data_IF_948398862286
#
_entry.id   IF_948398862286
#
_cell.length_a   1.000
_cell.length_b   1.000
_cell.length_c   1.000
_cell.angle_alpha   90.00
_cell.angle_beta   90.00
_cell.angle_gamma   90.00
#
_symmetry.space_group_name_H-M   'P 1'
#
loop_
_entity.id
_entity.type
_entity.pdbx_description
1 polymer ?
#
# COMPACT_ATOMS: atom_id res chain seq x y z
N UNK A 1 -7.56 53.07 -44.78
CA UNK A 1 -6.77 53.73 -46.05
C UNK A 1 -5.32 52.62 -45.60
N UNK A 2 -4.88 51.81 -47.03
CA UNK A 2 -3.31 51.68 -46.93
C UNK A 2 -2.51 51.23 -46.07
N UNK A 3 -2.07 49.93 -46.46
CA UNK A 3 -1.39 49.21 -47.09
C UNK A 3 0.32 49.09 -46.54
N UNK A 4 0.79 48.13 -46.27
CA UNK A 4 1.78 47.57 -46.82
C UNK A 4 2.09 46.13 -46.44
N UNK A 5 2.26 45.28 -47.33
CA UNK A 5 2.97 44.13 -47.38
C UNK A 5 4.88 44.59 -47.36
N UNK A 6 5.34 43.72 -46.61
CA UNK A 6 6.99 43.26 -46.86
C UNK A 6 7.10 41.50 -46.22
N UNK A 7 6.98 40.93 -47.74
CA UNK A 7 7.75 39.52 -47.36
C UNK A 7 9.27 39.71 -46.86
N UNK A 8 9.85 39.15 -46.62
CA UNK A 8 11.35 38.83 -46.00
C UNK A 8 11.02 37.12 -45.81
N UNK A 9 11.57 36.72 -47.80
CA UNK A 9 12.05 35.57 -47.45
C UNK A 9 14.08 35.71 -46.69
N UNK A 10 14.15 34.89 -45.92
CA UNK A 10 15.28 34.61 -45.23
C UNK A 10 15.27 32.98 -45.37
N UNK A 11 16.07 32.27 -46.38
CA UNK A 11 16.59 31.43 -46.67
C UNK A 11 16.57 29.74 -46.04
N UNK A 12 16.36 28.51 -45.65
CA UNK A 12 16.76 27.73 -45.24
C UNK A 12 18.47 27.57 -45.10
N UNK A 13 19.27 27.19 -44.06
CA UNK A 13 19.81 26.85 -44.42
C UNK A 13 19.93 25.16 -43.25
N UNK A 14 19.97 24.57 -44.33
CA UNK A 14 19.67 22.84 -43.71
C UNK A 14 21.09 22.44 -43.24
N UNK A 15 21.40 22.76 -42.16
CA UNK A 15 22.47 21.70 -41.15
C UNK A 15 21.87 20.63 -40.49
N UNK A 16 21.95 19.55 -41.14
CA UNK A 16 21.50 18.62 -40.87
C UNK A 16 22.95 18.58 -39.47
N UNK A 17 22.38 18.08 -38.69
CA UNK A 17 22.61 17.83 -37.09
C UNK A 17 22.29 15.97 -36.95
N UNK A 18 22.94 15.31 -37.54
CA UNK A 18 22.85 13.96 -36.85
C UNK A 18 22.90 14.01 -35.13
N UNK A 19 21.96 14.25 -33.90
CA UNK A 19 22.32 14.03 -33.03
C UNK A 19 22.32 12.86 -32.63
N UNK A 20 23.25 12.19 -32.38
CA UNK A 20 22.75 10.33 -31.90
C UNK A 20 22.18 10.32 -30.35
N UNK A 21 21.04 9.82 -30.64
CA UNK A 21 20.02 9.80 -29.81
C UNK A 21 20.62 8.41 -28.63
N UNK A 22 21.62 8.87 -28.16
CA UNK A 22 21.76 8.35 -26.71
C UNK A 22 20.39 7.80 -25.99
N UNK A 23 20.35 6.46 -26.13
CA UNK A 23 19.42 6.40 -24.84
C UNK A 23 19.42 6.42 -23.75
N UNK A 24 18.85 7.66 -22.78
CA UNK A 24 18.81 8.48 -21.89
C UNK A 24 18.22 6.95 -21.43
N UNK A 25 19.05 6.35 -20.55
CA UNK A 25 18.28 5.09 -19.35
C UNK A 25 17.96 5.70 -18.08
N UNK A 26 17.87 7.07 -18.53
CA UNK A 26 17.04 7.26 -17.34
C UNK A 26 15.50 7.75 -17.05
N UNK A 27 15.09 5.87 -17.51
CA UNK A 27 13.61 6.01 -17.12
C UNK A 27 13.69 6.37 -15.50
N UNK A 28 13.31 7.46 -15.24
CA UNK A 28 12.80 7.46 -14.17
C UNK A 28 12.27 6.73 -13.64
N UNK A 29 12.79 5.95 -12.62
CA UNK A 29 12.45 4.97 -11.86
C UNK A 29 11.41 5.40 -10.72
N UNK A 30 10.22 5.52 -11.11
CA UNK A 30 9.27 5.64 -10.47
C UNK A 30 9.49 5.38 -8.98
N UNK A 31 9.61 6.06 -7.56
CA UNK A 31 10.10 5.41 -5.91
C UNK A 31 9.23 4.21 -5.93
N UNK A 32 9.44 3.27 -6.99
CA UNK A 32 8.53 1.96 -6.17
C UNK A 32 9.40 1.65 -5.22
N UNK A 33 8.18 2.03 -4.40
CA UNK A 33 8.26 1.23 -2.96
C UNK A 33 9.22 0.40 -2.05
N UNK A 34 10.44 0.77 -1.88
CA UNK A 34 11.31 -0.80 -1.89
C UNK A 34 10.76 -1.46 -0.83
N UNK A 35 9.66 -2.51 -1.29
CA UNK A 35 9.45 -3.85 -0.74
C UNK A 35 10.74 -3.87 -0.08
N UNK A 36 10.11 -4.45 1.37
CA UNK A 36 11.18 -5.00 2.33
C UNK A 36 11.58 -6.36 1.41
N UNK A 37 12.85 -6.48 0.51
CA UNK A 37 12.99 -7.13 0.15
C UNK A 37 14.03 -8.03 1.66
N UNK A 38 12.84 -9.15 1.66
CA UNK A 38 13.25 -10.45 3.05
C UNK A 38 13.18 -10.13 4.10
N UNK A 39 11.99 -9.94 4.80
CA UNK A 39 11.17 -9.65 6.08
C UNK A 39 11.63 -11.35 6.16
N UNK A 40 12.72 -11.68 7.17
CA UNK A 40 12.38 -12.80 7.87
C UNK A 40 11.22 -13.34 8.28
N UNK A 41 10.75 -14.65 7.61
CA UNK A 41 9.81 -15.38 8.02
C UNK A 41 9.80 -15.69 9.17
N UNK A 42 8.79 -15.13 9.83
CA UNK A 42 8.30 -15.39 11.83
C UNK A 42 8.38 -17.20 11.71
N UNK A 43 9.42 -17.06 12.65
CA UNK A 43 9.48 -18.51 12.88
C UNK A 43 8.30 -19.65 13.64
N UNK A 44 7.15 -18.66 13.66
CA UNK A 44 5.48 -19.42 13.45
C UNK A 44 4.53 -18.57 13.19
N UNK A 45 3.88 -19.36 12.49
CA UNK A 45 2.66 -18.20 11.68
C UNK A 45 1.73 -17.84 13.44
N UNK A 46 1.53 -16.67 13.28
CA UNK A 46 0.39 -15.59 14.46
C UNK A 46 -0.73 -16.24 14.28
N UNK A 47 -0.83 -16.26 15.65
CA UNK A 47 -2.64 -16.67 16.33
C UNK A 47 -3.95 -16.24 15.27
N UNK A 48 -4.64 -16.62 14.77
CA UNK A 48 -5.73 -16.16 14.27
C UNK A 48 -6.52 -15.66 15.07
N UNK A 49 -7.17 -13.72 14.74
CA UNK A 49 -8.29 -13.15 16.02
C UNK A 49 -9.42 -13.75 15.76
N UNK A 50 -10.11 -14.02 17.05
CA UNK A 50 -11.47 -14.17 17.10
C UNK A 50 -12.17 -12.96 16.82
N UNK A 51 -12.83 -13.09 15.72
CA UNK A 51 -13.57 -11.45 15.15
C UNK A 51 -14.71 -11.94 14.89
N UNK A 52 -15.84 -10.77 14.80
CA UNK A 52 -17.18 -10.83 14.81
C UNK A 52 -17.28 -9.94 13.76
N UNK A 53 -18.24 -10.09 12.30
CA UNK A 53 -18.80 -9.16 11.58
C UNK A 53 -20.22 -8.81 12.33
N UNK A 54 -20.17 -7.44 12.39
CA UNK A 54 -21.32 -6.57 12.92
C UNK A 54 -22.08 -6.12 11.73
N UNK A 55 -23.90 -5.89 12.23
CA UNK A 55 -24.77 -5.89 10.95
C UNK A 55 -24.21 -4.54 9.95
N UNK A 56 -23.33 -3.44 10.91
CA UNK A 56 -22.70 -2.06 9.79
C UNK A 56 -21.38 -2.77 9.26
N UNK A 57 -20.94 -3.60 8.87
CA UNK A 57 -20.22 -4.26 7.93
C UNK A 57 -19.08 -4.19 8.86
N UNK A 58 -18.88 -3.01 9.96
CA UNK A 58 -17.37 -3.68 10.48
C UNK A 58 -16.93 -5.13 11.45
N UNK A 59 -15.49 -5.05 11.71
CA UNK A 59 -15.11 -6.75 12.67
C UNK A 59 -14.87 -6.09 13.55
N UNK A 60 -15.28 -6.57 14.91
CA UNK A 60 -14.87 -6.25 16.43
C UNK A 60 -13.91 -7.89 16.93
N UNK A 61 -13.08 -7.41 17.45
CA UNK A 61 -12.03 -8.27 17.94
C UNK A 61 -12.74 -8.86 19.58
N UNK A 62 -13.23 -10.03 19.14
CA UNK A 62 -13.92 -10.89 20.21
C UNK A 62 -13.30 -10.99 22.06
N UNK A 63 -11.64 -10.98 21.54
CA UNK A 63 -10.81 -11.89 22.88
C UNK A 63 -9.49 -11.19 22.24
N UNK A 64 -9.04 -10.89 23.35
CA UNK A 64 -7.59 -9.67 23.13
C UNK A 64 -7.00 -10.73 21.95
N UNK A 65 -6.30 -10.10 21.73
CA UNK A 65 -5.37 -11.04 20.16
C UNK A 65 -3.53 -10.21 20.22
N UNK A 66 -2.80 -11.55 20.33
CA UNK A 66 -1.21 -11.19 20.49
C UNK A 66 -0.55 -11.03 19.03
N UNK A 67 -0.01 -10.50 18.48
CA UNK A 67 0.78 -10.59 17.25
C UNK A 67 1.95 -10.15 17.85
N UNK A 68 2.96 -11.41 16.87
CA UNK A 68 4.65 -11.25 17.18
C UNK A 68 5.31 -11.87 15.78
N UNK A 69 5.89 -9.87 15.95
CA UNK A 69 6.68 -9.63 14.70
C UNK A 69 7.93 -9.01 14.68
N UNK A 70 8.85 -9.28 13.93
CA UNK A 70 10.14 -9.10 14.49
C UNK A 70 10.47 -8.52 15.70
N UNK A 71 10.50 -9.68 16.16
CA UNK A 71 10.76 -10.24 17.90
C UNK A 71 9.90 -8.90 18.88
N UNK A 72 9.19 -8.15 18.43
CA UNK A 72 7.65 -7.45 19.06
C UNK A 72 6.85 -7.75 19.31
N UNK A 73 6.10 -7.78 20.43
CA UNK A 73 4.61 -8.54 20.52
C UNK A 73 3.56 -7.30 20.98
N UNK A 74 2.68 -7.41 19.83
CA UNK A 74 1.66 -6.64 19.50
C UNK A 74 0.11 -7.51 20.62
N UNK A 75 -0.48 -6.36 21.15
CA UNK A 75 -1.65 -6.76 22.03
C UNK A 75 -3.03 -5.90 21.37
N UNK A 76 -3.68 -6.64 20.65
CA UNK A 76 -5.02 -5.64 20.26
C UNK A 76 -6.39 -6.31 21.06
N UNK A 77 -6.91 -5.45 22.00
CA UNK A 77 -7.79 -5.27 22.64
C UNK A 77 -9.02 -5.99 22.31
N UNK A 78 -9.47 -7.12 23.39
CA UNK A 78 -10.69 -6.70 23.08
C UNK A 78 -11.81 -5.85 22.80
N UNK A 79 -12.93 -6.31 21.44
CA UNK A 79 -13.64 -4.55 21.55
C UNK A 79 -13.38 -4.09 20.46
N UNK A 80 -12.31 -3.92 20.42
CA UNK A 80 -11.19 -3.23 18.92
C UNK A 80 -12.35 -3.16 18.16
N UNK A 81 -12.74 -2.23 16.95
CA UNK A 81 -13.62 -2.12 15.74
C UNK A 81 -13.00 -1.51 14.59
N UNK A 82 -13.28 -2.54 13.44
CA UNK A 82 -12.20 -1.94 12.50
C UNK A 82 -12.99 -2.22 11.62
N UNK A 83 -12.65 -1.23 10.01
CA UNK A 83 -13.60 -1.26 8.92
C UNK A 83 -13.04 -2.88 8.17
N UNK A 84 -12.32 -3.21 8.84
CA UNK A 84 -11.33 -4.01 7.65
C UNK A 84 -10.68 -3.47 6.74
N UNK A 85 -11.06 -4.66 5.16
CA UNK A 85 -10.40 -4.16 3.94
C UNK A 85 -11.30 -2.93 3.47
N UNK A 86 -10.35 -1.89 3.86
CA UNK A 86 -11.20 -0.02 2.81
C UNK A 86 -11.30 -0.66 1.41
N UNK A 87 -11.67 -0.58 0.30
CA UNK A 87 -11.68 -0.96 -0.95
C UNK A 87 -13.50 -1.23 -1.42
N UNK A 88 -13.84 -0.97 -2.68
CA UNK A 88 -14.56 -1.13 -3.41
C UNK A 88 -15.35 -2.20 -3.03
N UNK A 89 -16.64 -2.74 -3.27
CA UNK A 89 -17.00 -4.37 -2.92
C UNK A 89 -16.73 -5.21 -3.73
N UNK A 90 -16.19 -5.00 -4.97
CA UNK A 90 -16.17 -6.05 -5.84
C UNK A 90 -14.35 -6.23 -5.75
N UNK A 91 -13.43 -5.50 -5.33
CA UNK A 91 -12.21 -5.27 -5.19
C UNK A 91 -12.21 -5.91 -3.72
N UNK A 92 -12.79 -5.79 -2.77
CA UNK A 92 -13.13 -6.48 -1.46
C UNK A 92 -12.71 -8.13 -1.42
N UNK A 93 -13.73 -8.65 -2.24
CA UNK A 93 -14.44 -10.16 -2.56
C UNK A 93 -13.08 -10.84 -3.40
N UNK A 94 -12.18 -10.09 -3.91
CA UNK A 94 -10.78 -10.37 -4.68
C UNK A 94 -10.04 -10.57 -3.92
N UNK A 95 -9.88 -9.59 -2.41
CA UNK A 95 -9.14 -9.83 -1.47
C UNK A 95 -8.98 -10.12 -0.32
N UNK A 96 -10.43 -11.15 -0.31
CA UNK A 96 -10.73 -11.91 0.70
C UNK A 96 -11.08 -11.12 2.00
N UNK A 97 -12.65 -10.83 1.75
CA UNK A 97 -13.50 -9.88 3.11
C UNK A 97 -14.28 -10.65 3.59
N UNK A 98 -14.12 -11.15 5.25
CA UNK A 98 -14.20 -11.89 6.06
C UNK A 98 -13.69 -12.41 7.29
N UNK A 99 -14.34 -12.85 7.98
CA UNK A 99 -13.69 -13.04 9.23
C UNK A 99 -12.70 -13.93 9.71
N UNK A 100 -12.81 -15.31 8.56
CA UNK A 100 -12.03 -15.83 8.04
C UNK A 100 -10.74 -16.07 7.49
N UNK A 101 -10.59 -14.48 6.73
CA UNK A 101 -9.88 -14.15 5.99
C UNK A 101 -8.78 -13.62 6.57
N UNK A 102 -7.46 -14.22 6.09
CA UNK A 102 -6.19 -13.78 6.43
C UNK A 102 -5.53 -12.24 6.34
N UNK A 103 -6.24 -11.86 5.44
CA UNK A 103 -6.19 -10.42 4.49
C UNK A 103 -6.97 -9.60 5.39
N UNK A 104 -8.30 -9.90 6.00
CA UNK A 104 -9.43 -9.25 7.16
C UNK A 104 -8.04 -8.95 8.60
N UNK A 105 -7.54 -9.98 8.78
CA UNK A 105 -6.86 -10.25 10.16
C UNK A 105 -6.47 -9.41 9.78
N UNK A 106 -4.93 -8.95 9.02
CA UNK A 106 -4.02 -8.11 8.58
C UNK A 106 -4.39 -6.77 8.58
N UNK A 107 -6.09 -6.37 8.26
CA UNK A 107 -6.50 -5.25 7.72
C UNK A 107 -6.92 -4.50 8.97
N UNK A 108 -7.89 -5.79 10.07
CA UNK A 108 -7.89 -5.40 11.18
C UNK A 108 -6.72 -4.87 12.40
N UNK A 109 -5.59 -5.32 12.19
CA UNK A 109 -4.49 -5.30 12.73
C UNK A 109 -3.59 -4.12 12.50
N UNK A 110 -3.70 -3.88 10.84
CA UNK A 110 -3.16 -2.50 10.00
C UNK A 110 -3.91 -1.70 10.96
N UNK A 111 -5.43 -1.00 11.00
CA UNK A 111 -5.92 -0.15 11.44
C UNK A 111 -5.95 0.57 12.77
N UNK A 112 -5.83 -0.92 13.81
CA UNK A 112 -5.25 -0.76 15.11
C UNK A 112 -3.91 -0.12 14.80
N UNK A 113 -2.90 -0.38 14.55
CA UNK A 113 -1.58 0.31 14.45
C UNK A 113 -1.54 2.06 13.77
N UNK A 114 -2.41 2.22 13.63
CA UNK A 114 -2.84 4.07 13.57
C UNK A 114 -3.53 4.57 14.74
N UNK A 115 -3.70 3.60 15.91
CA UNK A 115 -4.11 4.11 16.71
C UNK A 115 -2.83 4.16 18.28
N UNK A 116 -2.11 3.45 17.77
CA UNK A 116 -0.85 3.41 18.86
C UNK A 116 -0.01 4.47 18.71
N UNK A 117 0.42 4.86 19.85
CA UNK A 117 1.44 6.01 20.02
C UNK A 117 2.74 5.76 19.46
N UNK A 118 3.63 6.15 18.60
CA UNK A 118 4.87 6.34 17.72
C UNK A 118 4.81 5.51 17.10
N UNK A 119 3.49 4.62 16.38
CA UNK A 119 3.73 4.08 15.20
C UNK A 119 3.43 4.95 14.14
N UNK A 120 4.59 5.12 13.40
CA UNK A 120 4.34 5.76 11.93
C UNK A 120 3.20 5.51 10.87
N UNK A 121 2.53 5.82 10.07
CA UNK A 121 1.93 5.25 8.90
C UNK A 121 2.50 4.21 7.91
N UNK A 122 4.13 4.94 7.63
CA UNK A 122 4.89 3.61 6.87
C UNK A 122 5.15 2.41 7.59
N UNK A 123 5.57 2.50 9.18
CA UNK A 123 5.47 1.33 9.86
C UNK A 123 4.40 0.67 10.16
N UNK A 124 3.31 0.74 10.25
CA UNK A 124 2.52 0.04 10.18
C UNK A 124 1.60 -0.60 8.97
N UNK A 125 1.90 0.35 7.36
CA UNK A 125 1.67 -0.35 6.20
C UNK A 125 3.01 -1.29 6.48
N UNK A 126 4.55 -1.26 6.62
CA UNK A 126 5.27 -2.18 7.05
C UNK A 126 4.71 -3.69 7.54
N UNK A 127 4.26 -3.29 8.85
CA UNK A 127 3.68 -4.39 9.46
C UNK A 127 2.47 -5.08 8.88
N UNK A 128 2.02 -4.10 8.19
CA UNK A 128 0.93 -4.91 7.70
C UNK A 128 1.13 -5.83 6.38
N UNK A 129 2.26 -5.36 5.98
CA UNK A 129 2.91 -6.25 4.63
C UNK A 129 3.28 -7.52 5.48
N UNK A 130 4.19 -7.51 6.12
CA UNK A 130 5.21 -8.66 7.16
C UNK A 130 3.80 -9.79 7.50
N UNK A 131 2.65 -9.18 7.97
CA UNK A 131 1.85 -9.88 8.69
C UNK A 131 0.94 -10.99 7.57
N UNK A 132 0.74 -9.76 6.26
CA UNK A 132 0.01 -11.29 5.53
C UNK A 132 1.06 -11.72 5.07
N UNK A 133 2.44 -11.85 4.84
CA UNK A 133 3.56 -12.88 4.87
C UNK A 133 3.68 -14.07 5.44
N UNK A 134 3.48 -13.83 6.94
CA UNK A 134 3.28 -14.57 8.13
C UNK A 134 2.18 -15.13 8.01
N UNK A 135 0.74 -14.92 7.89
CA UNK A 135 -0.05 -15.91 7.41
C UNK A 135 -0.30 -16.49 6.32
N UNK A 136 0.44 -15.80 5.16
CA UNK A 136 0.56 -17.66 4.09
C UNK A 136 -0.08 -16.66 2.99
N UNK A 137 -0.28 -15.26 3.49
CA UNK A 137 -0.54 -14.57 1.55
C UNK A 137 0.77 -14.87 0.74
N UNK A 138 -0.01 -14.79 -0.54
CA UNK A 138 0.65 -14.56 -1.40
C UNK A 138 1.47 -13.49 -2.25
N UNK A 139 2.93 -13.75 -2.18
CA UNK A 139 3.67 -12.30 -2.27
C UNK A 139 3.01 -11.57 -3.35
N UNK A 140 2.76 -11.84 -4.11
CA UNK A 140 2.38 -10.98 -5.34
C UNK A 140 0.77 -10.11 -4.79
N UNK A 141 0.17 -10.71 -4.63
CA UNK A 141 -1.08 -10.19 -3.62
C UNK A 141 -0.76 -9.12 -2.49
N UNK A 142 0.04 -9.88 -1.50
CA UNK A 142 0.11 -9.16 -0.21
C UNK A 142 1.03 -7.88 -0.93
N UNK A 143 2.10 -7.82 -1.80
CA UNK A 143 2.56 -6.39 -2.20
C UNK A 143 1.87 -5.84 -2.77
N UNK A 144 0.15 -6.45 -3.58
CA UNK A 144 -0.69 -5.44 -4.27
C UNK A 144 -1.74 -4.48 -2.99
N UNK A 145 -1.64 -5.00 -2.13
CA UNK A 145 -2.15 -4.72 -1.19
C UNK A 145 -1.50 -3.65 0.48
N UNK A 146 -0.56 -4.07 0.24
CA UNK A 146 1.17 -3.16 0.45
C UNK A 146 0.78 -1.76 -0.26
N UNK A 147 1.45 -1.93 -1.82
CA UNK A 147 1.03 -1.09 -2.33
C UNK A 147 -0.31 0.28 -2.14
N UNK A 148 -1.58 -0.32 -2.29
CA UNK A 148 -2.93 -0.07 -2.36
C UNK A 148 -2.75 1.07 -1.05
N UNK A 149 -2.16 0.19 0.56
CA UNK A 149 -2.22 0.90 1.84
C UNK A 149 -1.19 2.46 1.44
N UNK A 150 -0.14 1.61 1.44
CA UNK A 150 0.78 3.06 0.97
C UNK A 150 0.52 4.37 0.33
N UNK A 151 -0.30 4.09 -0.80
CA UNK A 151 -0.76 5.13 -1.88
C UNK A 151 -1.72 5.95 -0.86
N UNK A 152 -2.87 5.31 -0.21
CA UNK A 152 -3.92 5.73 0.36
C UNK A 152 -2.90 6.52 1.37
N UNK A 153 -1.99 5.79 2.53
CA UNK A 153 -1.14 6.79 3.47
C UNK A 153 -0.80 8.32 3.01
N UNK A 154 -0.22 8.40 1.52
CA UNK A 154 0.48 8.71 1.45
C UNK A 154 -0.48 10.47 1.18
N UNK A 155 -1.93 10.29 0.77
CA UNK A 155 -2.52 11.07 0.28
C UNK A 155 -3.00 11.96 1.87
N UNK A 156 -3.20 11.30 2.98
CA UNK A 156 -4.00 11.61 3.88
C UNK A 156 -3.05 12.41 4.69
N UNK A 157 -0.97 12.20 4.18
CA UNK A 157 -0.14 12.96 4.67
C UNK A 157 0.30 14.67 4.40
N UNK A 158 -0.70 14.41 3.73
CA UNK A 158 -0.44 16.44 2.48
C UNK A 158 -1.56 16.99 3.05
N UNK A 159 -2.94 16.66 4.37
CA UNK A 159 -3.67 17.77 4.59
C UNK A 159 -3.26 18.18 6.24
#
# INVERSE_FOLDING_TARGET
>A
LKSLNRHVLIACILASACVPITPSSELRRSPVANFPESAPRPSARPAAPDLKKLPNGRYRVRKPWTVELNGRRWHVPKGYSSNGITAPSRVKDSLGDGVGHKETWAAVFHDWLFTQPGVSRSEADKLFYELLIAYGVNSSKASLMYTTVSAYSLTKSVR
#
